data_IF_235842383904
#
_entry.id   IF_235842383904
#
_cell.length_a   1.000
_cell.length_b   1.000
_cell.length_c   1.000
_cell.angle_alpha   90.00
_cell.angle_beta   90.00
_cell.angle_gamma   90.00
#
_symmetry.space_group_name_H-M   'P 1'
#
loop_
_entity.id
_entity.type
_entity.pdbx_description
1 polymer ?
#
# COMPACT_ATOMS: atom_id res chain seq x y z
N UNK A 1 16.28 15.39 10.22
CA UNK A 1 16.57 14.36 8.50
C UNK A 1 17.90 14.49 8.54
N UNK A 2 18.68 13.73 8.97
CA UNK A 2 19.86 14.59 8.77
C UNK A 2 20.81 14.16 7.39
N UNK A 3 20.51 15.09 6.50
CA UNK A 3 21.12 15.16 5.26
C UNK A 3 22.50 14.69 5.40
N UNK A 4 23.60 15.25 5.49
CA UNK A 4 25.18 15.05 5.45
C UNK A 4 25.21 13.53 5.82
N UNK A 5 24.66 12.76 6.71
CA UNK A 5 25.20 11.61 6.95
C UNK A 5 24.74 10.35 6.26
N UNK A 6 23.24 11.23 5.21
CA UNK A 6 22.91 10.47 4.30
C UNK A 6 23.96 10.37 2.94
N UNK A 7 24.04 12.03 2.71
CA UNK A 7 25.16 12.26 1.68
C UNK A 7 26.53 11.45 1.35
N UNK A 8 26.62 10.93 2.61
CA UNK A 8 27.92 10.40 2.99
C UNK A 8 28.04 8.81 2.31
N UNK A 9 26.58 8.43 2.01
CA UNK A 9 26.77 6.92 2.23
C UNK A 9 26.48 6.50 0.82
N UNK A 10 27.05 5.25 0.10
CA UNK A 10 26.99 4.97 -1.35
C UNK A 10 25.92 4.56 -1.84
N UNK A 11 25.28 4.04 -0.68
CA UNK A 11 23.95 3.23 -0.96
C UNK A 11 22.63 3.50 0.22
N UNK A 12 21.55 3.60 -0.29
CA UNK A 12 20.77 4.32 1.12
C UNK A 12 19.23 3.03 0.67
N UNK A 13 18.90 2.60 1.53
CA UNK A 13 17.78 1.83 1.38
C UNK A 13 16.72 1.97 2.49
N UNK A 14 15.27 2.43 1.92
CA UNK A 14 14.17 2.80 3.13
C UNK A 14 13.01 2.04 2.71
N UNK A 15 12.20 2.05 3.78
CA UNK A 15 11.23 0.95 4.38
C UNK A 15 10.31 2.58 4.63
N UNK A 16 10.43 3.56 5.11
CA UNK A 16 10.02 4.68 5.76
C UNK A 16 8.39 5.16 4.87
N UNK A 17 8.14 4.82 3.89
CA UNK A 17 7.22 5.37 3.57
C UNK A 17 7.22 6.48 2.39
N UNK A 18 6.00 6.61 1.64
CA UNK A 18 6.32 7.73 0.45
C UNK A 18 6.57 9.42 1.37
N UNK A 19 6.04 9.46 2.58
CA UNK A 19 6.28 10.83 3.20
C UNK A 19 7.93 10.66 3.31
N UNK A 20 8.52 9.93 3.68
CA UNK A 20 9.70 9.75 4.13
C UNK A 20 10.72 10.63 2.72
N UNK A 21 10.04 9.75 1.55
CA UNK A 21 11.17 9.54 0.12
C UNK A 21 10.86 11.35 -0.68
N UNK A 22 9.16 11.41 -0.47
CA UNK A 22 8.98 12.57 -0.31
C UNK A 22 9.82 14.20 0.02
N UNK A 23 10.46 13.51 1.17
CA UNK A 23 10.94 14.87 2.07
C UNK A 23 12.35 14.91 2.34
N UNK A 24 13.26 13.79 1.87
CA UNK A 24 14.21 13.40 1.36
C UNK A 24 15.07 13.62 -0.08
N UNK A 25 14.47 12.53 -0.68
CA UNK A 25 15.23 12.01 -2.21
C UNK A 25 15.70 13.38 -2.37
N UNK A 26 14.42 14.26 -3.09
CA UNK A 26 14.87 15.18 -4.26
C UNK A 26 15.91 16.12 -3.46
N UNK A 27 15.55 16.27 -1.80
CA UNK A 27 16.81 16.84 -1.60
C UNK A 27 18.11 16.58 -1.37
N UNK A 28 18.30 15.12 -1.25
CA UNK A 28 19.61 14.84 -1.50
C UNK A 28 20.12 14.54 -2.81
N UNK A 29 19.49 14.08 -3.88
CA UNK A 29 19.57 14.88 -5.58
C UNK A 29 20.32 16.21 -5.47
N UNK A 30 19.66 17.16 -5.50
CA UNK A 30 19.79 18.44 -5.37
C UNK A 30 20.87 18.99 -4.70
N UNK A 31 21.35 18.15 -3.54
CA UNK A 31 22.77 18.27 -2.84
C UNK A 31 24.34 17.75 -3.54
N UNK A 32 23.89 16.94 -4.76
CA UNK A 32 24.77 16.67 -5.87
C UNK A 32 25.00 15.02 -5.19
N UNK A 33 24.49 14.35 -4.41
CA UNK A 33 24.75 12.87 -4.03
C UNK A 33 24.47 12.16 -5.23
N UNK A 34 25.29 11.36 -5.64
CA UNK A 34 25.35 10.02 -6.41
C UNK A 34 25.11 8.54 -6.43
N UNK A 35 24.99 8.26 -5.18
CA UNK A 35 24.70 7.19 -4.51
C UNK A 35 23.06 6.45 -4.73
N UNK A 36 23.05 5.30 -5.00
CA UNK A 36 21.89 4.21 -5.05
C UNK A 36 20.78 4.66 -3.95
N UNK A 37 19.77 5.07 -4.22
CA UNK A 37 18.26 5.06 -4.03
C UNK A 37 17.78 3.97 -3.76
N UNK A 38 17.47 3.07 -2.98
CA UNK A 38 16.52 1.70 -2.86
C UNK A 38 15.35 1.94 -2.07
N UNK A 39 13.66 1.94 -2.69
CA UNK A 39 12.89 2.49 -2.09
C UNK A 39 12.15 1.38 -2.12
N UNK A 40 11.03 0.82 -1.02
CA UNK A 40 9.64 0.60 -0.78
C UNK A 40 8.57 0.94 -1.19
N UNK A 41 8.87 2.58 -0.90
CA UNK A 41 7.68 3.36 -1.31
C UNK A 41 7.38 3.51 -2.63
N UNK A 42 6.17 3.90 -2.78
CA UNK A 42 5.55 4.23 -4.78
C UNK A 42 5.65 5.48 -5.14
N UNK A 43 6.73 6.29 -4.31
CA UNK A 43 6.44 7.94 -5.05
C UNK A 43 7.26 7.94 -6.44
N UNK A 44 7.85 6.56 -6.34
CA UNK A 44 9.41 7.38 -7.87
C UNK A 44 9.10 6.00 -8.95
N UNK A 45 7.26 5.21 -8.49
CA UNK A 45 7.59 4.29 -9.36
C UNK A 45 7.30 4.64 -10.82
N UNK A 46 6.74 6.01 -10.77
CA UNK A 46 6.57 6.58 -12.13
C UNK A 46 7.21 7.78 -12.60
N UNK A 47 8.33 7.28 -12.03
CA UNK A 47 9.49 8.77 -12.23
C UNK A 47 10.31 8.02 -13.53
N UNK A 48 11.02 8.47 -14.48
CA UNK A 48 11.39 8.13 -15.64
C UNK A 48 12.61 8.36 -15.45
N UNK A 49 13.57 8.56 -14.22
CA UNK A 49 14.50 8.82 -13.83
C UNK A 49 14.51 7.04 -12.82
N UNK A 50 13.64 6.42 -12.23
CA UNK A 50 13.52 5.25 -11.36
C UNK A 50 13.45 3.98 -12.03
N UNK A 51 13.86 2.63 -11.76
CA UNK A 51 13.73 1.52 -12.07
C UNK A 51 12.89 0.69 -11.20
N UNK A 52 11.83 0.22 -11.52
CA UNK A 52 10.31 -0.80 -10.62
C UNK A 52 11.63 -1.95 -10.87
N UNK A 53 12.37 -2.61 -9.78
CA UNK A 53 12.57 -3.71 -9.41
C UNK A 53 11.48 -4.53 -8.96
N UNK A 54 11.92 -6.17 -9.96
CA UNK A 54 11.22 -7.32 -9.91
C UNK A 54 11.89 -8.51 -10.37
N UNK A 55 13.01 -8.04 -9.71
CA UNK A 55 13.82 -9.51 -9.56
C UNK A 55 13.25 -11.27 -9.39
N UNK A 56 13.45 -12.18 -10.34
CA UNK A 56 14.24 -12.62 -11.58
C UNK A 56 14.00 -11.78 -12.84
N UNK A 57 12.46 -11.23 -12.60
CA UNK A 57 11.84 -11.43 -13.69
C UNK A 57 12.22 -10.26 -15.21
N UNK A 58 12.82 -9.12 -14.35
CA UNK A 58 13.43 -8.06 -14.69
C UNK A 58 14.81 -7.62 -15.00
N UNK A 59 15.50 -8.73 -14.58
CA UNK A 59 17.16 -8.82 -14.29
C UNK A 59 17.94 -8.11 -15.07
N UNK A 60 17.45 -8.45 -16.44
CA UNK A 60 18.46 -7.72 -17.79
C UNK A 60 18.28 -6.51 -17.54
N UNK A 61 16.54 -5.41 -17.57
CA UNK A 61 16.07 -4.45 -17.04
C UNK A 61 17.20 -3.77 -16.00
N UNK A 62 17.24 -4.28 -14.96
CA UNK A 62 18.45 -3.52 -13.81
C UNK A 62 19.71 -3.40 -14.23
N UNK A 63 19.82 -4.32 -15.44
CA UNK A 63 21.92 -4.70 -15.47
C UNK A 63 21.87 -3.44 -16.48
N UNK A 64 21.08 -3.63 -17.26
CA UNK A 64 21.14 -2.25 -18.48
C UNK A 64 21.06 -1.14 -17.55
N UNK A 65 20.04 -0.49 -16.58
CA UNK A 65 19.40 0.38 -15.61
C UNK A 65 20.64 0.75 -15.26
N UNK A 66 21.90 0.24 -14.61
CA UNK A 66 22.74 0.39 -14.06
C UNK A 66 23.92 1.08 -15.17
N UNK A 67 24.11 -0.10 -16.15
CA UNK A 67 24.77 0.71 -16.70
C UNK A 67 24.56 2.31 -17.51
N UNK A 68 23.40 2.80 -17.57
CA UNK A 68 22.89 3.35 -17.97
C UNK A 68 22.81 4.98 -16.96
N UNK A 69 24.25 4.72 -15.74
CA UNK A 69 23.95 5.51 -14.54
C UNK A 69 22.33 5.28 -13.43
N UNK A 70 21.11 4.97 -13.77
CA UNK A 70 19.86 4.89 -13.19
C UNK A 70 20.53 4.83 -11.95
N UNK A 71 20.15 5.40 -10.92
CA UNK A 71 20.67 5.40 -9.30
C UNK A 71 19.29 5.04 -8.43
N UNK A 72 18.35 5.45 -8.70
CA UNK A 72 17.07 5.34 -7.88
C UNK A 72 15.99 3.90 -8.46
N UNK A 73 16.30 3.06 -7.90
CA UNK A 73 15.71 1.47 -7.61
C UNK A 73 14.22 1.59 -6.78
N UNK A 74 12.87 1.20 -7.19
CA UNK A 74 11.91 1.28 -6.37
C UNK A 74 11.08 -0.40 -6.45
N UNK A 75 10.70 -0.87 -5.66
CA UNK A 75 9.92 -1.66 -5.30
C UNK A 75 9.12 -2.15 -6.07
N UNK A 76 7.94 -2.78 -6.75
CA UNK A 76 6.55 -2.77 -7.67
C UNK A 76 5.50 -2.33 -6.13
N UNK A 77 4.31 -2.30 -6.83
CA UNK A 77 3.05 -2.97 -5.77
C UNK A 77 3.31 -4.28 -5.61
N UNK A 78 2.74 -4.52 -3.91
CA UNK A 78 3.15 -6.19 -3.75
C UNK A 78 2.47 -6.74 -4.25
N UNK A 79 1.04 -6.60 -4.64
CA UNK A 79 -0.34 -7.56 -5.20
C UNK A 79 0.51 -7.75 -6.68
N UNK A 80 0.99 -6.48 -7.25
CA UNK A 80 0.80 -6.75 -8.84
C UNK A 80 2.29 -7.74 -9.06
N UNK A 81 3.29 -7.12 -8.09
CA UNK A 81 4.81 -7.88 -8.21
C UNK A 81 4.48 -9.18 -8.11
N UNK A 82 3.35 -9.98 -6.96
CA UNK A 82 3.66 -11.42 -7.16
C UNK A 82 2.49 -12.39 -7.84
N UNK A 83 1.81 -11.54 -8.76
CA UNK A 83 1.27 -11.50 -9.82
C UNK A 83 1.59 -11.81 -10.86
N UNK A 84 2.26 -11.01 -11.14
CA UNK A 84 3.66 -10.84 -12.41
C UNK A 84 4.69 -11.93 -12.01
N UNK A 85 4.91 -12.12 -10.86
CA UNK A 85 5.87 -13.47 -10.84
C UNK A 85 5.63 -14.81 -10.60
N UNK A 86 3.94 -15.16 -10.42
CA UNK A 86 3.10 -16.30 -10.39
C UNK A 86 2.96 -16.68 -11.80
N UNK A 87 2.66 -15.76 -12.81
CA UNK A 87 2.82 -15.55 -14.16
C UNK A 87 4.19 -16.08 -14.92
N UNK A 88 4.93 -15.43 -14.55
CA UNK A 88 6.13 -15.10 -14.91
C UNK A 88 6.78 -16.56 -16.25
N UNK A 89 6.31 -17.62 -15.70
CA UNK A 89 6.54 -18.81 -17.61
C UNK A 89 5.60 -18.35 -18.09
N UNK A 90 4.41 -18.10 -18.19
CA UNK A 90 3.47 -17.87 -19.11
C UNK A 90 3.78 -16.23 -19.81
N UNK A 91 4.02 -15.65 -19.52
CA UNK A 91 4.42 -14.46 -19.81
C UNK A 91 5.69 -14.80 -20.80
N UNK A 92 6.96 -15.64 -20.16
CA UNK A 92 7.92 -16.03 -21.03
C UNK A 92 7.67 -16.94 -21.82
N UNK A 93 6.81 -17.40 -21.68
CA UNK A 93 6.39 -18.45 -22.94
C UNK A 93 5.66 -18.30 -24.11
N UNK A 94 5.23 -16.74 -23.81
CA UNK A 94 4.80 -15.48 -25.09
C UNK A 94 2.80 -16.60 -24.96
N UNK A 95 2.31 -16.97 -24.24
CA UNK A 95 0.80 -17.51 -24.15
C UNK A 95 0.16 -16.37 -23.39
N UNK A 96 0.09 -15.22 -22.94
CA UNK A 96 -1.16 -14.90 -22.41
C UNK A 96 -1.09 -13.26 -23.23
N UNK A 97 -2.50 -13.32 -24.01
CA UNK A 97 -2.88 -12.51 -24.41
C UNK A 97 -3.25 -11.29 -23.53
N UNK A 98 -3.85 -11.82 -22.83
CA UNK A 98 -4.45 -10.48 -21.47
C UNK A 98 -4.98 -11.17 -19.82
N UNK A 99 -4.76 -10.06 -19.25
CA UNK A 99 -5.06 -10.61 -17.78
C UNK A 99 -6.13 -10.19 -17.29
N UNK A 100 -7.31 -10.45 -16.62
CA UNK A 100 -8.33 -9.65 -15.49
C UNK A 100 -7.82 -10.10 -14.37
N UNK A 101 -7.37 -9.73 -13.39
CA UNK A 101 -7.67 -9.93 -12.28
C UNK A 101 -8.71 -9.15 -10.94
N UNK A 102 -8.98 -9.92 -10.31
CA UNK A 102 -9.56 -9.22 -8.83
C UNK A 102 -8.74 -9.42 -7.16
N UNK A 103 -9.19 -8.58 -6.44
CA UNK A 103 -8.00 -8.55 -5.72
C UNK A 103 -8.21 -7.98 -4.06
N UNK A 104 -8.46 -8.59 -3.06
CA UNK A 104 -8.96 -8.17 -2.13
C UNK A 104 -7.24 -7.22 -1.15
N UNK A 105 -7.19 -6.32 -0.94
CA UNK A 105 -5.83 -5.78 -0.67
C UNK A 105 -6.11 -5.44 1.19
N UNK A 106 -5.35 -6.19 2.19
CA UNK A 106 -5.14 -6.40 3.35
C UNK A 106 -4.76 -4.41 3.89
N UNK A 107 -5.44 -3.95 4.75
CA UNK A 107 -5.46 -2.97 5.63
C UNK A 107 -3.95 -2.62 6.03
N UNK A 108 -2.94 -4.06 6.15
CA UNK A 108 -1.59 -3.80 6.23
C UNK A 108 -0.83 -3.09 5.34
N UNK A 109 -1.14 -3.44 4.47
CA UNK A 109 -0.56 -2.22 3.02
C UNK A 109 -0.76 -1.02 3.16
N UNK A 110 -1.61 -0.42 3.86
CA UNK A 110 -1.71 1.21 4.53
C UNK A 110 -0.97 1.18 5.33
N UNK A 111 -0.07 0.56 6.46
CA UNK A 111 0.75 0.88 7.29
C UNK A 111 -0.23 0.49 8.76
N UNK A 112 0.46 0.80 9.84
CA UNK A 112 0.30 -0.25 11.30
C UNK A 112 -0.76 1.18 11.66
N UNK A 113 -0.85 2.03 11.45
CA UNK A 113 -2.04 3.31 11.88
C UNK A 113 -3.35 2.89 11.32
N UNK A 114 -3.75 2.58 10.07
CA UNK A 114 -4.24 1.81 9.53
C UNK A 114 -4.98 0.08 10.13
N UNK A 115 -4.14 -0.63 10.56
CA UNK A 115 -4.27 -1.51 11.06
C UNK A 115 -4.78 -1.73 12.72
N UNK A 116 -4.43 -0.46 13.25
CA UNK A 116 -4.84 0.08 14.37
C UNK A 116 -6.33 0.30 14.43
N UNK A 117 -6.72 1.47 13.39
CA UNK A 117 -8.05 1.52 13.14
C UNK A 117 -9.03 0.91 13.01
N UNK A 118 -8.39 -0.17 11.67
CA UNK A 118 -9.25 -1.58 11.96
C UNK A 118 -9.81 -2.65 13.02
N UNK A 119 -8.57 -2.47 14.00
CA UNK A 119 -8.60 -3.57 15.21
C UNK A 119 -9.60 -2.23 15.85
N UNK A 120 -9.76 -1.25 16.22
CA UNK A 120 -10.95 -0.69 17.10
C UNK A 120 -11.79 -0.41 16.41
N UNK A 121 -12.29 -0.22 15.11
CA UNK A 121 -13.26 -0.69 14.47
C UNK A 121 -14.58 -2.00 14.82
N UNK A 122 -13.18 -3.18 14.92
CA UNK A 122 -13.95 -4.68 15.39
C UNK A 122 -14.14 -4.79 16.61
N UNK A 123 -13.21 -3.79 17.67
CA UNK A 123 -13.76 -3.55 18.67
C UNK A 123 -14.93 -2.86 19.50
N UNK A 124 -15.12 -1.72 18.25
CA UNK A 124 -16.30 -0.86 18.60
C UNK A 124 -17.52 -1.67 18.74
N UNK A 125 -17.32 -2.51 17.48
CA UNK A 125 -18.65 -2.82 16.64
C UNK A 125 -19.19 -4.19 18.15
N UNK A 126 -18.43 -4.83 18.27
CA UNK A 126 -18.42 -5.64 19.56
C UNK A 126 -18.89 -4.92 20.82
N UNK A 127 -18.34 -3.63 21.34
CA UNK A 127 -18.45 -2.75 22.62
C UNK A 127 -19.75 -2.48 22.34
N UNK A 128 -20.51 -1.89 21.12
CA UNK A 128 -22.31 -1.38 20.58
C UNK A 128 -23.09 -2.31 21.20
N UNK A 129 -22.69 -3.83 20.29
CA UNK A 129 -23.90 -4.86 20.42
C UNK A 129 -23.61 -5.80 21.94
N UNK A 130 -22.98 -5.68 22.69
CA UNK A 130 -22.21 -6.58 23.80
C UNK A 130 -23.12 -6.98 25.35
N UNK A 131 -24.11 -5.97 25.53
CA UNK A 131 -25.05 -6.38 26.50
C UNK A 131 -26.55 -6.53 25.49
N UNK A 132 -26.82 -6.74 24.33
CA UNK A 132 -27.92 -7.33 23.51
C UNK A 132 -26.71 -9.13 23.36
N UNK A 133 -25.53 -8.75 23.40
CA UNK A 133 -25.04 -10.23 23.00
C UNK A 133 -25.30 -11.29 24.03
N UNK A 134 -25.31 -10.74 25.20
CA UNK A 134 -25.27 -11.41 26.50
C UNK A 134 -26.66 -11.61 27.16
N UNK A 135 -27.78 -10.76 26.61
CA UNK A 135 -28.87 -11.12 26.89
C UNK A 135 -29.65 -12.52 26.00
N UNK A 136 -29.99 -13.14 26.76
CA UNK A 136 -30.92 -14.30 26.15
C UNK A 136 -32.37 -13.84 25.33
N UNK A 137 -32.75 -12.55 26.00
CA UNK A 137 -34.36 -12.05 25.41
C UNK A 137 -33.83 -11.37 24.54
N UNK A 138 -32.58 -11.12 24.11
CA UNK A 138 -32.27 -10.02 23.04
C UNK A 138 -32.63 -10.91 21.29
N UNK A 139 -33.32 -10.38 20.64
CA UNK A 139 -33.25 -11.09 19.33
C UNK A 139 -32.10 -10.61 18.28
N UNK A 140 -31.78 -11.01 17.29
CA UNK A 140 -30.65 -10.96 16.60
C UNK A 140 -31.00 -9.27 15.41
N UNK A 141 -32.62 -9.49 15.48
CA UNK A 141 -32.63 -8.26 14.64
C UNK A 141 -32.50 -6.90 15.45
N UNK A 142 -32.73 -6.84 16.81
CA UNK A 142 -32.18 -5.93 17.66
C UNK A 142 -30.70 -5.76 17.50
N UNK A 143 -29.87 -7.07 17.44
CA UNK A 143 -28.41 -6.52 17.60
C UNK A 143 -27.71 -5.77 16.16
N UNK A 144 -28.74 -6.54 15.27
CA UNK A 144 -28.28 -6.49 13.66
C UNK A 144 -28.79 -4.97 13.47
N UNK A 145 -29.74 -4.25 14.36
CA UNK A 145 -29.96 -2.73 14.01
C UNK A 145 -29.21 -1.99 14.74
N UNK A 146 -28.88 -2.24 15.88
CA UNK A 146 -28.01 -1.40 16.84
C UNK A 146 -26.75 -1.19 15.90
N UNK A 147 -25.80 -2.76 15.73
CA UNK A 147 -24.91 -2.57 14.78
C UNK A 147 -24.71 -1.80 13.48
N UNK A 148 -25.72 -1.63 12.67
CA UNK A 148 -25.89 -1.27 11.93
C UNK A 148 -26.01 0.42 12.22
N UNK A 149 -26.84 0.47 12.74
CA UNK A 149 -26.76 2.31 13.23
C UNK A 149 -25.60 2.62 13.47
N UNK A 150 -24.87 2.10 14.37
CA UNK A 150 -23.58 2.31 14.93
C UNK A 150 -22.43 2.72 13.89
N UNK A 151 -22.10 1.39 13.00
CA UNK A 151 -21.61 1.60 11.91
C UNK A 151 -21.77 2.89 11.39
N UNK A 152 -22.81 3.64 10.97
CA UNK A 152 -23.49 4.71 10.40
C UNK A 152 -23.01 5.97 11.08
N UNK A 153 -22.50 5.84 12.30
CA UNK A 153 -22.68 6.99 13.24
C UNK A 153 -21.11 7.72 13.22
N UNK A 154 -21.25 9.29 13.40
CA UNK A 154 -19.83 9.41 13.74
C UNK A 154 -19.54 9.09 14.85
N UNK A 155 -19.69 8.12 15.35
CA UNK A 155 -19.05 7.76 17.06
C UNK A 155 -18.08 6.55 16.30
N UNK A 156 -18.08 6.11 15.20
CA UNK A 156 -17.63 4.82 14.43
C UNK A 156 -16.26 5.19 14.33
N UNK A 157 -14.76 4.83 14.58
CA UNK A 157 -13.77 5.03 14.10
C UNK A 157 -13.06 4.92 12.62
N UNK A 158 -13.02 6.19 12.07
CA UNK A 158 -12.87 5.85 10.30
C UNK A 158 -12.17 6.68 10.34
N UNK A 159 -11.56 7.74 10.94
CA UNK A 159 -10.52 9.11 10.62
C UNK A 159 -9.34 8.60 9.67
N UNK A 160 -9.23 7.74 9.30
CA UNK A 160 -7.77 7.38 8.41
C UNK A 160 -8.35 6.55 6.92
N UNK A 161 -9.29 6.01 7.13
CA UNK A 161 -9.82 4.98 6.28
C UNK A 161 -11.11 5.82 5.51
N UNK A 162 -11.72 7.17 6.65
CA UNK A 162 -12.67 8.10 6.05
C UNK A 162 -14.21 7.09 5.53
N UNK A 163 -13.99 5.59 6.31
CA UNK A 163 -15.08 4.77 5.89
C UNK A 163 -15.15 3.99 6.66
N UNK A 164 -15.98 3.16 7.32
CA UNK A 164 -16.27 1.81 8.41
C UNK A 164 -15.46 0.53 7.22
N UNK A 165 -14.26 0.33 7.66
CA UNK A 165 -13.62 -1.27 7.38
C UNK A 165 -13.49 -2.32 7.87
N UNK A 166 -14.15 -2.53 9.45
CA UNK A 166 -14.40 -4.05 9.87
C UNK A 166 -15.40 -4.19 9.64
N UNK A 167 -15.68 -5.24 9.38
CA UNK A 167 -17.26 -6.07 8.34
C UNK A 167 -17.80 -5.81 7.17
N UNK A 168 -16.71 -4.92 6.09
CA UNK A 168 -17.56 -4.59 5.14
C UNK A 168 -15.91 -4.34 3.92
N UNK A 169 -16.17 -4.29 2.64
CA UNK A 169 -14.90 -4.02 2.30
C UNK A 169 -14.88 -2.35 1.35
N UNK A 170 -14.28 -1.55 0.96
CA UNK A 170 -13.96 -0.50 0.74
C UNK A 170 -13.56 -0.59 -1.04
N UNK A 171 -14.22 -0.60 -1.72
CA UNK A 171 -14.43 -0.51 -3.46
C UNK A 171 -13.30 0.19 -4.20
N UNK A 172 -13.41 0.71 -3.31
CA UNK A 172 -11.88 2.11 -4.14
C UNK A 172 -10.43 1.66 -3.08
N UNK A 173 -9.75 1.90 -3.85
CA UNK A 173 -7.94 1.75 -3.11
C UNK A 173 -7.36 2.69 -3.55
N UNK A 174 -6.33 3.88 -3.08
CA UNK A 174 -5.27 5.06 -3.07
C UNK A 174 -6.79 5.89 -3.46
N UNK A 175 -6.03 6.51 -4.50
CA UNK A 175 -6.25 8.19 -5.42
C UNK A 175 -7.20 7.91 -6.47
N UNK A 176 -8.08 8.78 -7.23
CA UNK A 176 -8.90 8.59 -8.02
C UNK A 176 -7.44 9.67 -8.92
N UNK A 177 -7.51 8.94 -10.35
CA UNK A 177 -6.57 9.11 -11.47
C UNK A 177 -7.16 9.81 -12.17
N UNK A 178 -8.91 9.56 -12.65
CA UNK A 178 -9.52 9.83 -13.58
C UNK A 178 -10.14 8.80 -14.22
N UNK A 179 -11.20 9.03 -14.99
CA UNK A 179 -11.75 7.78 -15.74
C UNK A 179 -12.28 6.71 -14.86
N UNK A 180 -12.50 6.71 -13.91
CA UNK A 180 -13.29 6.00 -13.18
C UNK A 180 -12.03 4.70 -12.61
N UNK A 181 -10.65 5.18 -12.06
CA UNK A 181 -9.64 4.45 -12.15
C UNK A 181 -8.98 4.76 -10.92
N UNK A 182 -8.37 4.35 -10.48
CA UNK A 182 -7.68 4.23 -8.89
C UNK A 182 -6.20 3.89 -8.87
N UNK A 183 -5.52 4.41 -8.33
CA UNK A 183 -4.04 4.64 -8.57
C UNK A 183 -3.57 3.13 -7.63
#
# INVERSE_FOLDING_TARGET
KDLPSLAAMDVIVTCQGGGYTKAVHQRLRDSGWQGFWIDAASVLRTSDSALIVLDPLNKKAIEKAIQRGIKDFVGGNCTVSLLLMGLAGLFKAGVVEWVSSMTYQSASGAGAAYMRELLNGMGAIYHCARDLLHDPGATILEIDQKVSDFIRSDDYPSDLFGVPLAANLIPWIDKDIGDGQSR
#
